data_IF_857256083142
#
_entry.id   IF_857256083142
#
_cell.length_a   1.000
_cell.length_b   1.000
_cell.length_c   1.000
_cell.angle_alpha   90.00
_cell.angle_beta   90.00
_cell.angle_gamma   90.00
#
_symmetry.space_group_name_H-M   'P 1'
#
loop_
_entity.id
_entity.type
_entity.pdbx_description
1 polymer ?
#
# COMPACT_ATOMS: atom_id res chain seq x y z
N UNK A 1 -43.35 35.45 23.24
CA UNK A 1 -43.67 34.66 22.49
C UNK A 1 -44.97 34.96 21.12
N UNK A 2 -45.25 35.74 20.32
CA UNK A 2 -46.46 36.21 19.52
C UNK A 2 -46.89 34.94 18.58
N UNK A 3 -47.90 34.12 18.68
CA UNK A 3 -48.46 33.02 18.98
C UNK A 3 -49.30 32.94 17.69
N UNK A 4 -49.24 34.33 16.75
CA UNK A 4 -50.39 34.16 16.23
C UNK A 4 -50.04 33.67 14.24
N UNK A 5 -49.17 33.36 14.25
CA UNK A 5 -48.37 32.58 12.94
C UNK A 5 -48.63 30.91 13.14
N UNK A 6 -48.99 30.67 13.83
CA UNK A 6 -48.90 28.86 13.91
C UNK A 6 -50.66 28.79 13.65
N UNK A 7 -50.30 27.54 12.34
CA UNK A 7 -51.34 26.93 11.60
C UNK A 7 -51.98 26.01 12.72
N UNK A 8 -52.97 25.54 12.79
CA UNK A 8 -53.69 24.53 13.60
C UNK A 8 -53.63 23.50 13.06
N UNK A 9 -53.37 22.55 13.64
CA UNK A 9 -53.12 21.07 13.34
C UNK A 9 -51.61 20.85 12.55
N UNK A 10 -50.81 21.50 12.33
CA UNK A 10 -49.49 21.02 12.33
C UNK A 10 -48.50 20.58 12.97
N UNK A 11 -47.87 19.12 13.36
CA UNK A 11 -46.98 19.42 14.31
C UNK A 11 -45.71 19.95 14.15
N UNK A 12 -45.08 21.57 14.87
CA UNK A 12 -44.12 21.89 14.35
C UNK A 12 -43.25 21.52 15.48
N UNK A 13 -42.00 20.91 14.88
CA UNK A 13 -40.56 20.55 15.02
C UNK A 13 -39.79 22.30 15.97
N UNK A 14 -40.21 22.26 17.09
CA UNK A 14 -39.59 23.66 17.30
C UNK A 14 -37.82 22.87 18.21
N UNK A 15 -37.14 23.81 17.36
CA UNK A 15 -35.56 23.43 18.18
C UNK A 15 -36.03 23.69 19.59
N UNK A 16 -34.97 22.71 20.83
CA UNK A 16 -35.78 22.99 22.21
C UNK A 16 -34.90 24.10 22.80
N UNK A 17 -33.82 24.62 21.95
CA UNK A 17 -32.97 26.00 22.21
C UNK A 17 -34.17 27.59 21.94
N UNK A 18 -34.63 27.33 20.99
CA UNK A 18 -35.46 28.25 20.52
C UNK A 18 -36.87 28.13 21.70
N UNK A 19 -36.81 27.32 22.15
CA UNK A 19 -37.83 27.07 23.59
C UNK A 19 -37.64 27.41 24.78
N UNK A 20 -36.47 27.45 24.96
CA UNK A 20 -35.54 28.08 26.06
C UNK A 20 -35.36 29.08 25.84
N UNK A 21 -35.18 30.18 24.70
CA UNK A 21 -34.77 31.66 24.51
C UNK A 21 -33.12 31.37 24.48
N UNK A 22 -32.25 30.34 24.18
CA UNK A 22 -30.75 30.20 24.05
C UNK A 22 -30.97 30.59 22.22
N UNK A 23 -31.75 30.71 21.58
CA UNK A 23 -31.61 31.03 20.24
C UNK A 23 -32.96 31.39 19.28
N UNK A 24 -32.95 32.25 18.57
CA UNK A 24 -34.38 32.74 17.88
C UNK A 24 -34.30 31.95 16.67
N UNK A 25 -35.87 31.84 16.35
CA UNK A 25 -36.53 30.92 14.85
C UNK A 25 -35.26 30.99 13.89
N UNK A 26 -34.61 32.35 13.64
CA UNK A 26 -34.20 32.23 12.36
C UNK A 26 -32.88 31.88 12.52
N UNK A 27 -31.91 32.67 13.24
CA UNK A 27 -31.04 31.28 14.06
C UNK A 27 -30.87 30.09 13.91
N UNK A 28 -32.09 29.27 14.41
CA UNK A 28 -32.30 27.80 14.44
C UNK A 28 -32.65 27.57 12.67
N UNK A 29 -33.62 28.27 12.35
CA UNK A 29 -33.50 28.09 11.09
C UNK A 29 -32.37 27.90 10.12
N UNK A 30 -31.25 28.78 10.31
CA UNK A 30 -29.82 28.97 9.56
C UNK A 30 -29.37 27.65 9.93
N UNK A 31 -29.21 27.57 11.26
CA UNK A 31 -28.24 26.72 11.68
C UNK A 31 -28.62 24.67 11.21
N UNK A 32 -29.86 24.62 11.21
CA UNK A 32 -30.45 23.47 10.59
C UNK A 32 -30.29 23.61 8.40
N UNK A 33 -30.47 24.54 7.93
CA UNK A 33 -29.98 24.82 6.74
C UNK A 33 -28.27 24.25 6.82
N UNK A 34 -27.80 25.44 7.21
CA UNK A 34 -26.43 24.79 7.43
C UNK A 34 -26.19 22.99 7.81
N UNK A 35 -26.86 22.78 8.45
CA UNK A 35 -26.18 21.21 8.61
C UNK A 35 -26.86 20.58 7.82
N UNK A 36 -27.93 20.57 6.97
CA UNK A 36 -28.56 20.12 5.78
C UNK A 36 -27.71 20.14 4.90
N UNK A 37 -27.41 21.23 4.38
CA UNK A 37 -25.98 21.20 3.07
C UNK A 37 -24.71 20.74 3.49
N UNK A 38 -24.06 20.32 4.63
CA UNK A 38 -23.44 20.17 5.22
C UNK A 38 -23.32 18.52 5.26
N UNK A 39 -24.29 17.77 5.83
CA UNK A 39 -25.05 16.76 5.12
C UNK A 39 -24.71 15.97 3.48
N UNK A 40 -25.50 17.17 2.75
CA UNK A 40 -25.28 17.09 1.31
C UNK A 40 -24.03 16.96 0.64
N UNK A 41 -23.10 18.25 0.83
CA UNK A 41 -21.88 17.57 0.04
C UNK A 41 -21.11 16.98 1.12
N UNK A 42 -21.06 16.22 2.06
CA UNK A 42 -20.91 15.21 2.63
C UNK A 42 -21.32 13.98 1.62
N UNK A 43 -22.61 13.63 1.59
CA UNK A 43 -22.62 12.41 0.66
C UNK A 43 -22.41 12.59 -0.71
N UNK A 44 -22.44 13.65 -1.26
CA UNK A 44 -21.92 13.79 -2.89
C UNK A 44 -20.74 13.93 -2.84
N UNK A 45 -19.41 14.51 -1.87
CA UNK A 45 -18.51 14.04 -1.61
C UNK A 45 -17.89 12.70 -1.58
N UNK A 46 -18.57 11.40 -0.98
CA UNK A 46 -18.54 10.12 -0.82
C UNK A 46 -18.98 9.62 -1.99
N UNK A 47 -20.21 10.04 -2.78
CA UNK A 47 -20.16 9.09 -3.87
C UNK A 47 -19.21 9.46 -5.02
N UNK A 48 -19.26 10.69 -5.21
CA UNK A 48 -18.05 11.22 -6.04
C UNK A 48 -16.93 9.75 -5.88
N UNK A 49 -16.11 9.87 -4.62
CA UNK A 49 -14.73 9.54 -4.82
C UNK A 49 -15.22 7.81 -4.87
N UNK A 50 -16.95 7.71 -4.57
CA UNK A 50 -16.83 6.22 -4.75
C UNK A 50 -16.51 5.92 -6.46
N UNK A 51 -16.92 6.66 -7.22
CA UNK A 51 -16.85 6.39 -8.77
C UNK A 51 -15.28 6.96 -9.05
N UNK A 52 -14.44 7.50 -8.12
CA UNK A 52 -13.08 7.75 -8.86
C UNK A 52 -12.66 9.34 -9.34
N UNK A 53 -14.07 10.00 -8.69
CA UNK A 53 -13.92 11.06 -9.25
C UNK A 53 -13.48 11.97 -8.04
N UNK A 54 -12.46 11.85 -7.70
CA UNK A 54 -11.61 12.87 -6.35
C UNK A 54 -11.47 14.10 -6.48
N UNK A 55 -11.51 14.97 -7.54
CA UNK A 55 -11.25 15.89 -7.88
C UNK A 55 -12.87 16.73 -7.23
N UNK A 56 -14.10 16.10 -8.02
CA UNK A 56 -15.02 16.51 -7.64
C UNK A 56 -15.69 16.49 -6.16
N UNK A 57 -15.16 15.21 -5.74
CA UNK A 57 -15.27 14.47 -4.29
C UNK A 57 -14.97 15.89 -2.93
N UNK A 58 -13.40 16.31 -3.88
CA UNK A 58 -12.78 17.02 -2.62
C UNK A 58 -13.31 18.51 -2.73
N UNK A 59 -13.98 18.85 -4.13
CA UNK A 59 -14.68 20.09 -4.00
C UNK A 59 -15.82 19.94 -2.98
N UNK A 60 -16.87 18.99 -2.85
CA UNK A 60 -18.17 19.21 -2.17
C UNK A 60 -17.41 19.27 -0.81
N UNK A 61 -16.44 17.99 -0.08
CA UNK A 61 -15.89 18.17 1.15
C UNK A 61 -15.44 19.53 1.64
N UNK A 62 -14.28 20.38 0.77
CA UNK A 62 -14.41 21.76 1.06
C UNK A 62 -14.83 22.73 0.94
N UNK A 63 -16.41 22.17 0.68
CA UNK A 63 -17.51 22.86 0.86
C UNK A 63 -17.75 22.91 2.51
N UNK A 64 -18.57 21.58 2.46
CA UNK A 64 -18.60 21.08 3.81
C UNK A 64 -17.69 21.66 5.09
N UNK A 65 -16.10 21.47 4.57
CA UNK A 65 -15.13 21.73 5.76
C UNK A 65 -15.09 23.67 5.55
N UNK A 66 -15.43 24.16 5.32
CA UNK A 66 -15.85 25.99 5.19
C UNK A 66 -17.30 26.47 5.93
N UNK A 67 -18.19 25.49 5.71
CA UNK A 67 -19.33 25.17 7.13
C UNK A 67 -18.94 25.02 8.27
N UNK A 68 -17.93 23.60 8.55
CA UNK A 68 -17.77 23.25 9.84
C UNK A 68 -16.08 22.84 9.95
N UNK A 69 -15.15 23.87 10.44
CA UNK A 69 -14.09 23.24 10.35
C UNK A 69 -13.05 22.36 10.99
N UNK A 70 -13.94 22.54 12.24
CA UNK A 70 -13.59 21.32 12.82
C UNK A 70 -14.00 20.17 12.97
N UNK A 71 -15.07 19.95 11.95
CA UNK A 71 -15.95 18.45 11.88
C UNK A 71 -14.90 17.37 11.23
N UNK A 72 -14.55 16.58 12.57
CA UNK A 72 -13.35 15.25 12.35
C UNK A 72 -14.28 14.60 11.29
N UNK A 73 -15.16 14.39 11.26
CA UNK A 73 -15.83 13.75 9.75
C UNK A 73 -15.18 13.94 8.74
N UNK A 74 -15.56 15.38 8.46
CA UNK A 74 -15.52 16.39 7.09
C UNK A 74 -13.89 15.81 6.97
N UNK A 75 -13.13 16.34 7.80
CA UNK A 75 -11.28 15.69 7.63
C UNK A 75 -11.04 14.32 7.35
N UNK A 76 -11.71 13.34 7.87
CA UNK A 76 -11.32 12.26 7.82
C UNK A 76 -12.03 11.77 6.23
N UNK A 77 -12.97 11.85 6.07
CA UNK A 77 -13.23 12.03 4.43
C UNK A 77 -12.28 12.94 3.55
N UNK A 78 -12.20 14.09 3.53
CA UNK A 78 -11.02 15.00 2.80
C UNK A 78 -9.59 13.93 2.85
N UNK A 79 -9.42 13.25 4.27
CA UNK A 79 -8.18 12.62 4.07
C UNK A 79 -8.18 11.13 3.29
N UNK A 80 -9.08 10.29 3.80
CA UNK A 80 -9.30 9.58 2.83
C UNK A 80 -9.84 9.42 1.28
N UNK A 81 -10.21 10.45 0.22
CA UNK A 81 -10.47 10.87 -0.74
C UNK A 81 -9.28 11.49 -1.31
N UNK A 82 -8.40 11.99 -0.57
CA UNK A 82 -7.06 11.98 -0.77
C UNK A 82 -5.88 11.00 -0.67
N UNK A 83 -6.32 9.92 0.17
CA UNK A 83 -5.58 8.59 0.03
C UNK A 83 -6.08 7.80 -1.27
N UNK A 84 -7.26 7.64 -1.85
CA UNK A 84 -7.90 7.15 -2.87
C UNK A 84 -7.41 7.65 -4.02
N UNK A 85 -7.16 8.90 -4.22
CA UNK A 85 -6.82 9.92 -5.61
C UNK A 85 -5.18 9.80 -5.38
N UNK A 86 -4.40 9.20 -4.41
CA UNK A 86 -3.13 8.93 -4.82
C UNK A 86 -2.45 7.96 -4.35
N UNK A 87 -3.75 6.93 -3.87
CA UNK A 87 -3.26 5.50 -3.89
C UNK A 87 -3.25 5.02 -5.38
N UNK A 88 -1.59 4.93 -6.19
CA UNK A 88 -1.59 3.97 -6.94
C UNK A 88 -1.99 2.55 -6.83
N UNK A 89 -2.87 2.19 -7.71
CA UNK A 89 -3.71 0.54 -7.99
C UNK A 89 -2.31 0.05 -8.25
N UNK A 90 -1.12 -0.31 -7.16
CA UNK A 90 -1.13 -1.59 -7.75
C UNK A 90 -1.39 -2.75 -8.74
N UNK A 91 -0.68 -2.82 -9.55
CA UNK A 91 -1.52 -4.13 -10.06
C UNK A 91 -0.86 -5.43 -9.01
N UNK A 92 -1.92 -6.11 -9.41
CA UNK A 92 -1.58 -7.63 -8.47
C UNK A 92 -0.10 -7.87 -9.12
N UNK A 93 0.83 -8.31 -8.13
CA UNK A 93 1.90 -8.59 -8.38
C UNK A 93 2.03 -10.28 -8.26
N UNK A 94 1.61 -10.88 -8.62
CA UNK A 94 1.78 -12.64 -8.78
C UNK A 94 2.98 -12.94 -7.47
N UNK A 95 4.62 -12.19 -7.81
CA UNK A 95 5.22 -12.41 -6.93
C UNK A 95 4.47 -12.60 -5.39
N UNK A 96 4.09 -11.22 -5.15
CA UNK A 96 3.88 -10.31 -4.42
C UNK A 96 2.64 -11.42 -3.59
N UNK A 97 1.51 -11.91 -4.37
CA UNK A 97 0.52 -12.34 -3.98
C UNK A 97 1.35 -14.12 -3.31
N UNK A 98 2.49 -14.46 -4.07
CA UNK A 98 2.89 -15.95 -3.54
C UNK A 98 3.35 -15.48 -2.19
N UNK A 99 4.24 -14.41 -1.94
CA UNK A 99 4.90 -14.18 -0.27
C UNK A 99 3.99 -13.67 0.26
N UNK A 100 2.38 -13.60 0.15
CA UNK A 100 1.69 -13.05 0.72
C UNK A 100 0.58 -14.84 1.41
N UNK A 101 0.87 -15.46 0.31
CA UNK A 101 0.04 -17.11 0.46
C UNK A 101 1.12 -17.51 1.74
N UNK A 102 2.70 -17.35 1.34
CA UNK A 102 3.46 -17.81 2.50
C UNK A 102 3.47 -17.48 3.76
N UNK A 103 3.11 -16.24 4.10
CA UNK A 103 3.02 -15.56 5.27
C UNK A 103 1.95 -15.55 6.03
N UNK A 104 0.63 -16.25 4.77
CA UNK A 104 -0.96 -16.31 5.48
C UNK A 104 -0.55 -18.67 5.81
N UNK A 105 -0.16 -18.70 5.04
CA UNK A 105 0.27 -20.53 5.77
C UNK A 105 1.32 -20.33 6.64
N UNK A 106 2.69 -19.47 6.91
CA UNK A 106 3.22 -19.84 7.70
C UNK A 106 2.44 -18.74 9.55
N UNK A 107 1.25 -17.93 8.76
CA UNK A 107 1.20 -17.23 10.28
C UNK A 107 1.73 -16.16 11.06
N UNK A 108 2.26 -15.98 10.06
CA UNK A 108 3.83 -14.89 10.10
C UNK A 108 4.75 -15.30 10.83
N UNK A 109 5.24 -16.24 10.81
CA UNK A 109 6.50 -17.31 11.35
C UNK A 109 7.11 -17.81 9.70
N UNK A 110 8.66 -16.66 10.02
CA UNK A 110 9.03 -16.16 8.65
C UNK A 110 9.97 -17.84 7.99
N UNK A 111 10.35 -18.72 8.93
CA UNK A 111 10.92 -19.93 8.50
C UNK A 111 9.63 -21.05 7.79
N UNK A 112 8.51 -20.81 8.60
CA UNK A 112 7.95 -21.74 7.82
C UNK A 112 7.08 -21.01 6.47
N UNK A 113 6.82 -19.90 6.23
CA UNK A 113 6.85 -19.01 5.10
C UNK A 113 7.98 -19.56 4.11
N UNK A 114 8.94 -19.75 4.04
CA UNK A 114 10.05 -19.97 3.40
C UNK A 114 9.82 -21.65 2.81
N UNK A 115 10.01 -22.04 3.82
CA UNK A 115 9.64 -23.37 3.57
C UNK A 115 8.68 -23.82 2.59
N UNK A 116 7.05 -23.57 3.12
CA UNK A 116 6.37 -23.50 2.20
C UNK A 116 6.16 -23.09 0.81
N UNK A 117 7.06 -22.16 0.13
CA UNK A 117 7.54 -21.62 -1.12
C UNK A 117 8.42 -22.34 -1.60
N UNK A 118 9.60 -23.05 -0.78
CA UNK A 118 10.64 -24.43 -1.37
C UNK A 118 9.50 -24.89 -1.61
N UNK A 119 8.64 -25.86 -1.22
CA UNK A 119 7.72 -26.64 -1.34
C UNK A 119 7.28 -26.70 -2.84
N UNK A 120 6.36 -25.44 -2.95
CA UNK A 120 5.90 -25.00 -4.23
C UNK A 120 6.52 -25.14 -5.41
N UNK A 121 8.09 -24.50 -5.18
CA UNK A 121 8.72 -24.27 -6.16
C UNK A 121 9.30 -25.49 -6.44
N UNK A 122 9.82 -26.86 -5.78
CA UNK A 122 9.87 -28.02 -5.86
C UNK A 122 8.64 -28.35 -6.33
N UNK A 123 7.53 -28.45 -6.43
CA UNK A 123 6.57 -29.27 -7.31
C UNK A 123 6.16 -28.53 -8.55
N UNK A 124 7.00 -27.14 -8.71
CA UNK A 124 6.79 -26.37 -10.24
C UNK A 124 7.45 -25.59 -9.94
N UNK A 125 9.08 -25.86 -10.61
CA UNK A 125 10.41 -24.66 -10.57
C UNK A 125 10.01 -23.97 -11.65
N UNK A 126 9.45 -24.15 -12.71
CA UNK A 126 9.11 -22.99 -13.70
C UNK A 126 7.93 -22.12 -13.54
N UNK A 127 7.31 -22.46 -12.31
CA UNK A 127 6.46 -21.13 -11.86
C UNK A 127 7.35 -19.94 -11.27
N UNK A 128 7.63 -19.32 -12.26
CA UNK A 128 7.98 -17.83 -12.06
C UNK A 128 7.32 -17.08 -10.99
N UNK A 129 6.46 -16.69 -10.63
CA UNK A 129 5.91 -16.04 -9.54
C UNK A 129 6.91 -16.45 -8.13
N UNK A 130 6.68 -17.85 -7.68
CA UNK A 130 6.83 -18.41 -6.68
C UNK A 130 8.70 -18.55 -6.80
N UNK A 131 9.30 -18.79 -7.80
CA UNK A 131 10.58 -18.27 -7.77
C UNK A 131 11.01 -17.38 -7.33
N UNK A 132 10.95 -16.21 -8.20
CA UNK A 132 10.82 -15.18 -7.59
C UNK A 132 10.63 -14.30 -6.49
N UNK A 133 9.68 -14.99 -5.35
CA UNK A 133 9.20 -14.77 -4.46
C UNK A 133 10.32 -15.62 -3.33
N UNK A 134 10.11 -16.98 -3.47
CA UNK A 134 11.47 -17.72 -2.61
C UNK A 134 12.61 -17.01 -2.44
N UNK A 135 13.25 -16.58 -4.12
CA UNK A 135 14.39 -15.87 -3.86
C UNK A 135 14.63 -14.38 -2.98
N UNK A 136 13.87 -13.79 -3.10
CA UNK A 136 13.24 -12.65 -2.20
C UNK A 136 13.53 -13.23 -0.77
N UNK A 137 12.57 -14.20 -0.66
CA UNK A 137 12.31 -14.32 0.81
C UNK A 137 13.76 -14.73 1.61
N UNK A 138 14.71 -15.81 0.75
CA UNK A 138 16.14 -16.09 1.06
C UNK A 138 17.20 -14.90 1.12
N UNK A 139 16.69 -14.05 0.27
CA UNK A 139 17.70 -12.63 0.49
C UNK A 139 17.72 -11.71 1.66
N UNK A 140 15.83 -11.63 2.03
CA UNK A 140 15.52 -11.01 3.30
C UNK A 140 16.29 -11.73 4.35
N UNK A 141 15.93 -12.87 4.56
CA UNK A 141 16.20 -13.95 5.36
C UNK A 141 18.37 -13.86 5.46
N UNK A 142 19.05 -13.96 4.61
CA UNK A 142 19.92 -14.12 4.59
C UNK A 142 21.22 -12.69 5.00
N UNK A 143 20.19 -11.80 5.32
CA UNK A 143 20.48 -10.68 5.70
C UNK A 143 21.05 -10.40 7.14
N UNK A 144 20.64 -11.40 7.56
CA UNK A 144 20.53 -11.88 9.26
C UNK A 144 21.68 -12.86 9.81
N UNK A 145 22.17 -12.95 8.21
CA UNK A 145 23.25 -14.58 8.35
C UNK A 145 24.50 -13.63 8.83
N UNK A 146 25.71 -14.34 9.60
CA UNK A 146 26.93 -14.54 9.63
C UNK A 146 27.67 -13.98 8.08
N UNK A 147 28.67 -12.93 8.46
CA UNK A 147 29.19 -13.36 7.14
C UNK A 147 29.93 -14.46 6.58
N UNK A 148 29.94 -14.83 5.14
CA UNK A 148 30.38 -15.75 4.97
C UNK A 148 29.36 -17.16 4.58
N UNK A 149 28.07 -16.78 5.13
CA UNK A 149 27.05 -18.29 4.92
C UNK A 149 25.64 -17.79 4.15
N UNK A 150 25.86 -16.67 3.60
CA UNK A 150 24.84 -16.02 2.69
C UNK A 150 24.34 -17.05 1.88
N UNK A 151 23.07 -18.04 1.96
CA UNK A 151 22.90 -19.15 0.93
C UNK A 151 22.53 -18.43 -0.17
N UNK A 152 23.35 -19.23 -1.48
CA UNK A 152 22.77 -18.53 -3.01
C UNK A 152 21.58 -18.93 -3.04
N UNK A 153 20.65 -18.06 -3.96
CA UNK A 153 19.24 -18.52 -4.30
C UNK A 153 19.35 -19.91 -4.76
N UNK A 154 18.09 -20.81 -4.51
CA UNK A 154 17.85 -22.23 -4.81
C UNK A 154 17.96 -22.16 -6.07
N UNK A 155 19.07 -23.24 -7.04
CA UNK A 155 19.07 -23.31 -8.45
C UNK A 155 19.96 -22.70 -9.00
N UNK A 156 20.69 -21.94 -8.19
CA UNK A 156 21.74 -21.02 -8.91
C UNK A 156 22.76 -22.14 -8.73
N UNK A 157 23.29 -22.04 -9.85
CA UNK A 157 24.37 -22.98 -9.94
C UNK A 157 25.13 -21.74 -10.88
N UNK A 158 26.43 -21.67 -9.76
CA UNK A 158 27.47 -20.74 -10.01
C UNK A 158 27.82 -20.92 -11.79
N UNK A 159 27.71 -19.55 -12.56
CA UNK A 159 27.33 -19.23 -13.95
C UNK A 159 28.53 -19.50 -14.77
N UNK A 160 28.20 -20.91 -15.64
CA UNK A 160 28.75 -21.11 -16.99
C UNK A 160 28.48 -20.26 -17.81
N UNK A 161 28.39 -19.21 -17.35
CA UNK A 161 28.10 -17.84 -18.52
C UNK A 161 29.22 -17.08 -19.13
N UNK A 162 29.61 -17.08 -20.41
CA UNK A 162 30.49 -16.31 -20.93
C UNK A 162 30.10 -14.76 -21.02
N UNK A 163 30.98 -13.85 -21.16
CA UNK A 163 31.29 -12.49 -21.91
C UNK A 163 30.10 -11.74 -20.64
N UNK A 164 30.08 -10.45 -20.66
CA UNK A 164 29.81 -9.34 -19.95
C UNK A 164 28.89 -9.19 -19.08
N UNK A 165 27.79 -10.54 -19.17
CA UNK A 165 26.50 -10.88 -18.18
C UNK A 165 27.32 -11.30 -17.08
N UNK A 166 28.29 -12.34 -17.13
CA UNK A 166 28.51 -13.06 -16.27
C UNK A 166 29.78 -12.53 -15.53
N UNK A 167 30.64 -11.27 -16.20
CA UNK A 167 31.56 -10.36 -15.13
C UNK A 167 30.51 -9.12 -14.22
N UNK A 168 29.67 -9.00 -14.80
CA UNK A 168 28.71 -8.34 -14.21
C UNK A 168 27.76 -9.44 -12.94
N UNK A 169 27.58 -10.25 -13.13
CA UNK A 169 26.78 -11.15 -11.95
C UNK A 169 27.93 -11.34 -10.84
N UNK A 170 29.44 -11.74 -11.56
CA UNK A 170 30.43 -12.16 -10.34
C UNK A 170 30.72 -10.40 -9.67
N UNK A 171 31.09 -9.30 -10.44
CA UNK A 171 30.75 -8.36 -9.50
C UNK A 171 30.05 -7.87 -8.26
N UNK A 172 28.49 -8.79 -8.57
CA UNK A 172 27.33 -8.99 -7.96
C UNK A 172 27.20 -9.59 -6.92
N UNK A 173 28.14 -10.42 -6.93
CA UNK A 173 28.47 -11.55 -6.07
C UNK A 173 29.39 -10.94 -5.26
N UNK A 174 30.35 -10.69 -5.37
CA UNK A 174 31.75 -10.12 -5.12
C UNK A 174 30.93 -8.91 -3.81
N UNK A 175 30.11 -8.03 -4.14
CA UNK A 175 30.02 -7.17 -3.60
C UNK A 175 28.64 -7.47 -2.63
N UNK A 176 27.88 -8.33 -3.00
CA UNK A 176 26.91 -9.41 -1.64
C UNK A 176 28.24 -9.76 -0.99
N UNK A 177 28.86 -10.56 -1.09
CA UNK A 177 29.96 -10.70 0.31
C UNK A 177 30.54 -10.14 1.03
N UNK A 178 30.96 -8.31 0.47
CA UNK A 178 31.19 -7.49 0.86
C UNK A 178 30.23 -6.72 1.74
N UNK A 179 29.11 -6.95 1.53
CA UNK A 179 27.43 -6.44 2.21
C UNK A 179 27.34 -5.12 1.30
N UNK A 180 27.61 -4.66 0.20
CA UNK A 180 27.44 -3.64 -0.51
C UNK A 180 26.04 -3.58 -1.34
N UNK A 181 24.93 -4.15 -0.45
CA UNK A 181 23.69 -4.30 -1.21
C UNK A 181 23.32 -3.80 -2.44
N UNK A 182 23.11 -2.35 -2.16
CA UNK A 182 22.78 -1.77 -3.44
C UNK A 182 23.88 -1.85 -4.70
N UNK A 183 25.31 -1.97 -4.35
CA UNK A 183 25.88 -1.99 -5.78
C UNK A 183 25.85 -3.89 -6.01
N UNK A 184 25.33 -4.85 -5.11
CA UNK A 184 25.52 -5.84 -5.53
C UNK A 184 23.93 -6.02 -6.37
N UNK A 185 22.93 -5.75 -6.25
CA UNK A 185 21.54 -5.69 -6.92
C UNK A 185 21.89 -4.80 -7.79
N UNK A 186 22.59 -3.32 -8.19
CA UNK A 186 23.01 -2.66 -9.64
C UNK A 186 24.00 -3.54 -10.59
N UNK A 187 24.49 -4.49 -9.67
CA UNK A 187 25.23 -5.40 -11.15
C UNK A 187 24.47 -6.71 -11.52
N UNK A 188 23.65 -7.09 -10.83
CA UNK A 188 22.68 -8.19 -11.22
C UNK A 188 21.39 -7.57 -12.16
N UNK A 189 21.09 -6.34 -12.01
CA UNK A 189 19.75 -5.97 -12.30
C UNK A 189 20.73 -5.67 -14.36
N UNK A 190 22.08 -4.92 -13.92
CA UNK A 190 22.75 -4.98 -15.09
C UNK A 190 22.83 -6.09 -16.48
N UNK A 191 23.49 -7.63 -15.10
CA UNK A 191 23.71 -8.41 -15.80
C UNK A 191 22.73 -9.59 -16.61
N UNK A 192 21.23 -8.91 -15.99
CA UNK A 192 19.79 -9.33 -16.12
C UNK A 192 19.75 -8.60 -17.59
N UNK A 193 19.87 -7.11 -18.06
CA UNK A 193 19.43 -6.61 -19.15
C UNK A 193 20.35 -7.17 -19.87
N UNK A 194 21.63 -7.46 -20.20
CA UNK A 194 22.48 -8.27 -20.97
C UNK A 194 21.90 -9.25 -21.11
N UNK A 195 21.37 -10.43 -20.52
CA UNK A 195 21.22 -11.48 -20.64
C UNK A 195 19.58 -12.13 -19.75
N UNK A 196 18.41 -11.44 -20.32
CA UNK A 196 17.13 -11.50 -19.87
C UNK A 196 16.91 -12.70 -19.70
N UNK A 197 16.99 -13.57 -20.39
CA UNK A 197 16.41 -15.08 -20.14
C UNK A 197 17.31 -15.99 -19.12
N UNK A 198 17.90 -15.49 -18.81
CA UNK A 198 19.07 -16.38 -18.03
C UNK A 198 18.27 -16.07 -16.95
N UNK A 199 17.50 -17.03 -16.19
CA UNK A 199 16.40 -17.33 -14.93
C UNK A 199 17.74 -17.33 -13.70
N UNK A 200 19.34 -17.65 -14.06
CA UNK A 200 20.08 -17.64 -12.75
C UNK A 200 20.61 -16.18 -12.05
N UNK A 201 20.50 -15.37 -13.28
CA UNK A 201 20.95 -14.15 -12.78
C UNK A 201 19.54 -13.09 -12.61
N UNK A 202 18.44 -13.78 -13.29
CA UNK A 202 16.96 -13.07 -12.36
C UNK A 202 16.75 -13.67 -11.14
N UNK A 203 17.45 -14.96 -10.53
CA UNK A 203 17.64 -14.88 -9.05
C UNK A 203 18.12 -14.39 -8.47
N UNK A 204 19.25 -14.10 -9.27
CA UNK A 204 20.08 -13.33 -8.07
C UNK A 204 19.64 -11.90 -7.94
N UNK A 205 18.55 -11.29 -9.16
CA UNK A 205 18.26 -9.81 -8.78
C UNK A 205 16.99 -9.65 -7.87
N UNK A 206 15.91 -10.91 -7.79
CA UNK A 206 15.38 -10.92 -6.74
C UNK A 206 16.14 -11.29 -5.54
N UNK A 207 16.28 -11.86 -5.17
CA UNK A 207 17.59 -12.46 -3.92
C UNK A 207 18.22 -11.32 -2.95
N UNK A 208 18.62 -10.48 -4.13
CA UNK A 208 19.28 -9.12 -3.89
C UNK A 208 18.60 -7.90 -3.36
N UNK A 209 17.00 -8.09 -3.98
CA UNK A 209 16.16 -7.07 -3.32
C UNK A 209 15.49 -7.74 -2.12
N UNK A 210 15.19 -8.55 -1.87
CA UNK A 210 14.96 -9.09 -0.38
C UNK A 210 16.40 -8.33 0.62
N UNK A 211 17.70 -7.97 0.03
CA UNK A 211 18.92 -7.90 0.78
C UNK A 211 18.49 -6.57 1.29
N UNK A 212 18.18 -5.79 0.32
CA UNK A 212 17.62 -4.34 0.20
C UNK A 212 16.74 -3.99 0.79
N UNK A 213 15.33 -4.53 0.78
CA UNK A 213 14.18 -4.31 1.87
C UNK A 213 14.72 -4.88 3.03
N UNK A 214 15.30 -5.37 3.45
CA UNK A 214 15.38 -5.65 4.75
C UNK A 214 16.66 -4.43 5.40
N UNK A 215 17.43 -4.21 4.65
CA UNK A 215 18.44 -3.04 5.17
C UNK A 215 17.92 -1.95 5.34
N UNK A 216 16.99 -1.56 4.55
CA UNK A 216 15.38 0.12 4.29
C UNK A 216 14.68 -0.30 5.71
N UNK A 217 14.78 -1.21 6.41
CA UNK A 217 13.86 -1.74 7.37
C UNK A 217 14.05 -1.08 8.69
N UNK A 218 15.56 -1.02 8.45
CA UNK A 218 16.51 -0.56 9.74
C UNK A 218 17.06 1.14 9.53
N UNK A 219 16.52 1.19 8.57
CA UNK A 219 17.12 2.94 8.27
C UNK A 219 16.14 3.94 8.61
#
# INVERSE_FOLDING_TARGET
MDLRFMRPGTPAVVDPRVVKGEMTPEQARLARETELRVRADIALGARMAGTGNYAEALRFLKDAEKLKPDDLGIKKAIGYTLYLRDRRTMPPSPKAEALLDALEYGQGDWRASVEYLKDLYLKNPSNLPVRDALNFAEGLSGYWSPPGDIPLPPGYKAPFLKGEAHALAMKGVDSLGAREYERAHDYFRKAHQQSPDDLGIRDMVHFSEGFLAAQRSIE
#
